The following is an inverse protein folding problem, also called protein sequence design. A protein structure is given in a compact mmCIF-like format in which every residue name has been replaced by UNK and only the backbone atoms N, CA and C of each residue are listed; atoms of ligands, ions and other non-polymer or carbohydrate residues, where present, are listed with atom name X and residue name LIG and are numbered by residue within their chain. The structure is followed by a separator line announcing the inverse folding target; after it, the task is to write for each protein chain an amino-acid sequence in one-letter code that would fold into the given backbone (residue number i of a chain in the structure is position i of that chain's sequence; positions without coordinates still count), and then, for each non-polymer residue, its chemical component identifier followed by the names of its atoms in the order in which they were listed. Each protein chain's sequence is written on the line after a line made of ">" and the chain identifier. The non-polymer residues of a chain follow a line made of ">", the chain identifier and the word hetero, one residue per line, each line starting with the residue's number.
data_IF_312906846789
#
_entry.id   IF_312906846789
#
_cell.length_a   1.000
_cell.length_b   1.000
_cell.length_c   1.000
_cell.angle_alpha   90.00
_cell.angle_beta   90.00
_cell.angle_gamma   90.00
#
_symmetry.space_group_name_H-M   'P 1'
#
loop_
_entity.id
_entity.type
_entity.pdbx_description
1 polymer ?
#
# COMPACT_ATOMS: atom_id res chain seq x y z
N UNK A 1 4.11 -0.63 -0.78
CA UNK A 1 4.79 -0.24 -2.16
C UNK A 1 3.87 1.07 -1.78
N UNK A 2 4.54 2.36 -2.32
CA UNK A 2 4.04 3.85 -1.55
C UNK A 2 4.78 4.19 -3.69
N UNK A 3 4.14 5.41 -3.89
CA UNK A 3 4.91 6.42 -4.71
C UNK A 3 6.47 6.94 -4.40
N UNK A 4 7.03 7.11 -5.60
CA UNK A 4 8.23 7.36 -5.56
C UNK A 4 9.41 9.03 -4.60
N UNK A 5 7.91 9.73 -5.19
CA UNK A 5 7.78 11.08 -4.86
C UNK A 5 7.69 11.37 -2.97
N UNK A 6 7.27 10.22 -2.28
CA UNK A 6 6.99 10.35 -1.21
C UNK A 6 7.48 9.22 -0.18
N UNK A 7 8.63 8.97 -1.03
CA UNK A 7 9.44 7.48 -0.02
C UNK A 7 10.28 8.05 1.67
N UNK A 8 10.53 9.25 1.31
CA UNK A 8 10.85 9.30 3.04
C UNK A 8 10.10 9.72 3.52
N UNK A 9 8.62 9.66 3.53
CA UNK A 9 7.51 9.84 4.14
C UNK A 9 6.86 8.17 5.23
N UNK A 10 7.12 7.22 4.35
CA UNK A 10 6.29 6.07 4.76
C UNK A 10 7.45 5.02 5.20
N UNK A 11 8.08 5.22 6.47
CA UNK A 11 9.27 4.31 6.27
C UNK A 11 9.09 3.44 7.39
N UNK A 12 8.24 3.91 8.37
CA UNK A 12 7.70 2.98 9.85
C UNK A 12 6.39 2.16 9.33
N UNK A 13 6.56 1.48 10.23
CA UNK A 13 4.80 1.29 10.94
C UNK A 13 4.18 2.52 11.31
N UNK A 14 4.98 3.32 12.45
CA UNK A 14 4.30 4.22 12.68
C UNK A 14 3.84 5.71 12.17
N UNK A 15 4.86 5.65 10.84
CA UNK A 15 4.43 6.56 9.63
C UNK A 15 3.44 5.92 8.83
N UNK A 16 2.70 5.06 8.86
CA UNK A 16 2.04 4.73 8.00
C UNK A 16 0.56 4.51 8.92
N UNK A 17 0.53 3.99 10.07
CA UNK A 17 -0.50 3.79 10.96
C UNK A 17 -1.15 4.95 11.42
N UNK A 18 -1.34 6.16 10.64
CA UNK A 18 -1.95 7.21 10.80
C UNK A 18 -3.37 7.65 10.15
N UNK A 19 -4.54 7.76 10.51
CA UNK A 19 -6.30 8.19 10.20
C UNK A 19 -5.86 8.75 8.90
N UNK A 20 -5.12 9.89 9.08
CA UNK A 20 -4.63 10.22 7.18
C UNK A 20 -4.11 9.24 6.43
N UNK A 21 -3.64 8.36 6.06
CA UNK A 21 -2.85 7.31 6.05
C UNK A 21 -3.98 5.82 4.72
N UNK A 22 -4.12 6.26 3.38
CA UNK A 22 -5.31 5.48 2.77
C UNK A 22 -4.14 4.30 2.37
N UNK A 23 -4.73 2.92 2.61
CA UNK A 23 -4.22 2.09 2.45
C UNK A 23 -4.95 1.31 1.81
N UNK A 24 -4.59 0.78 0.03
CA UNK A 24 -5.68 0.03 -0.75
C UNK A 24 -4.70 -1.83 -0.01
N UNK A 25 -5.17 -3.09 -0.28
CA UNK A 25 -4.93 -3.65 -0.05
C UNK A 25 -5.50 -5.16 -0.80
N UNK A 26 -4.92 -5.90 -1.44
CA UNK A 26 -5.39 -6.81 -2.49
C UNK A 26 -5.81 -7.95 -1.50
N UNK A 27 -7.05 -8.70 -1.47
CA UNK A 27 -7.72 -9.83 -0.63
C UNK A 27 -7.14 -11.34 -0.60
N UNK A 28 -5.47 -10.97 -0.29
CA UNK A 28 -5.05 -12.08 -0.02
C UNK A 28 -4.76 -11.83 1.40
N UNK A 29 -5.04 -13.14 2.09
CA UNK A 29 -5.81 -12.82 4.02
C UNK A 29 -4.46 -12.68 4.26
N UNK A 30 -3.01 -13.10 3.87
CA UNK A 30 -1.61 -12.12 4.56
C UNK A 30 -2.52 -11.07 5.13
N UNK A 31 -1.80 -10.42 4.15
CA UNK A 31 -1.57 -8.64 3.48
C UNK A 31 -2.95 -8.04 4.56
N UNK A 32 -4.02 -8.97 4.53
CA UNK A 32 -5.06 -8.13 4.98
C UNK A 32 -5.16 -8.49 6.29
N UNK A 33 -4.67 -9.73 6.88
CA UNK A 33 -4.50 -10.02 8.37
C UNK A 33 -3.19 -8.84 8.91
N UNK A 34 -2.14 -8.73 8.47
CA UNK A 34 -1.35 -7.60 8.62
C UNK A 34 -1.39 -6.41 8.66
N UNK A 35 -2.62 -6.05 8.14
CA UNK A 35 -3.11 -4.62 7.67
C UNK A 35 -3.80 -4.47 9.04
N UNK A 36 -4.61 -5.05 9.57
CA UNK A 36 -5.86 -5.07 10.38
C UNK A 36 -4.85 -4.96 11.57
N UNK A 37 -4.24 -5.85 11.66
CA UNK A 37 -3.38 -5.84 13.15
C UNK A 37 -2.02 -5.15 13.68
N UNK A 38 -1.91 -4.52 12.60
CA UNK A 38 -0.66 -3.26 12.57
C UNK A 38 -1.47 -2.03 12.27
N UNK A 39 -2.30 -1.81 11.15
CA UNK A 39 -2.48 -0.61 10.61
C UNK A 39 -3.88 -0.76 10.92
N UNK A 40 -4.22 -0.98 12.46
CA UNK A 40 -5.50 -0.43 12.89
C UNK A 40 -6.12 0.97 12.96
N UNK A 41 -5.34 2.21 13.37
CA UNK A 41 -5.58 3.64 12.87
C UNK A 41 -5.90 3.86 11.93
N UNK A 42 -5.53 3.16 10.50
CA UNK A 42 -5.59 3.95 9.09
C UNK A 42 -6.78 3.68 8.63
N UNK A 43 -6.36 4.19 7.16
CA UNK A 43 -8.07 3.99 6.21
C UNK A 43 -7.61 2.88 5.63
N UNK A 44 -8.08 1.57 5.48
CA UNK A 44 -7.52 0.25 4.89
C UNK A 44 -8.82 0.12 4.45
N UNK A 45 -8.51 -0.08 2.75
CA UNK A 45 -9.12 -0.47 1.96
C UNK A 45 -9.18 -1.98 1.22
N UNK A 46 -10.00 -2.64 1.41
CA UNK A 46 -10.08 -4.23 0.52
C UNK A 46 -10.44 -3.73 -0.84
N UNK A 47 -9.33 -3.69 -1.44
CA UNK A 47 -9.94 -3.77 -3.34
C UNK A 47 -9.83 -5.46 -4.14
N UNK A 48 -11.12 -5.18 -4.55
CA UNK A 48 -12.36 -6.63 -4.72
C UNK A 48 -10.81 -7.13 -6.16
N UNK A 49 -10.28 -5.93 -6.81
CA UNK A 49 -9.44 -6.26 -8.45
C UNK A 49 -8.35 -5.91 -7.74
N UNK A 50 -7.44 -7.20 -7.28
CA UNK A 50 -5.87 -7.17 -6.88
C UNK A 50 -5.50 -6.35 -8.03
N UNK A 51 -5.16 -6.38 -9.31
CA UNK A 51 -4.58 -6.04 -10.23
C UNK A 51 -4.63 -4.39 -10.50
N UNK A 52 -5.67 -3.69 -9.81
CA UNK A 52 -5.76 -2.58 -9.44
C UNK A 52 -4.93 -0.92 -8.85
N UNK A 53 -4.67 -2.36 -7.73
CA UNK A 53 -4.43 -1.58 -6.62
C UNK A 53 -2.82 -0.79 -6.53
N UNK A 54 -1.94 -1.23 -7.57
CA UNK A 54 -0.41 -0.87 -7.63
C UNK A 54 -0.38 0.32 -8.90
N UNK A 55 -2.09 0.24 -9.91
CA UNK A 55 -1.88 1.82 -10.18
C UNK A 55 -3.06 2.89 -9.38
N UNK A 56 -3.99 2.11 -8.45
CA UNK A 56 -4.32 3.04 -7.92
C UNK A 56 -3.60 4.08 -6.95
N UNK A 57 -2.45 3.61 -6.53
CA UNK A 57 -1.59 3.78 -5.49
C UNK A 57 -0.26 5.07 -6.40
N UNK A 58 -0.25 4.53 -7.42
CA UNK A 58 0.31 5.50 -8.39
C UNK A 58 -0.20 6.95 -8.58
N UNK A 59 -1.88 6.68 -9.03
CA UNK A 59 -2.28 7.81 -9.25
C UNK A 59 -3.06 8.42 -7.80
N UNK A 60 -2.40 7.85 -6.88
CA UNK A 60 -2.50 8.99 -5.57
C UNK A 60 -3.99 8.71 -5.04
N UNK A 61 -4.59 7.52 -5.18
CA UNK A 61 -6.19 7.44 -4.64
C UNK A 61 -5.70 6.44 -3.08
N UNK A 62 -4.64 5.90 -3.51
CA UNK A 62 -3.99 5.26 -1.99
C UNK A 62 -2.49 5.81 -1.92
N UNK A 63 -2.58 5.75 -0.15
CA UNK A 63 -1.02 6.43 -0.25
C UNK A 63 0.16 4.95 -0.31
N UNK A 64 -0.42 4.28 0.29
CA UNK A 64 0.76 2.55 0.43
C UNK A 64 -0.20 1.22 0.04
N UNK A 65 0.20 0.85 -0.42
CA UNK A 65 -0.15 -0.77 -0.78
C UNK A 65 0.77 -1.73 0.21
N UNK A 66 0.23 -2.79 0.86
CA UNK A 66 0.78 -3.69 1.61
C UNK A 66 0.53 -4.55 0.58
N UNK A 67 1.73 -5.57 0.20
CA UNK A 67 1.94 -6.61 -0.85
C UNK A 67 3.60 -7.40 -0.59
N UNK A 68 3.74 -8.49 -1.25
CA UNK A 68 4.93 -9.12 -0.91
C UNK A 68 6.21 -8.72 -1.63
N UNK A 69 7.15 -8.39 -0.89
CA UNK A 69 8.72 -7.91 -1.63
C UNK A 69 8.22 -7.86 -3.03
N UNK A 70 8.79 -9.28 -3.60
CA UNK A 70 8.65 -9.86 -5.00
C UNK A 70 7.71 -8.77 -5.98
N UNK A 71 6.63 -9.08 -5.46
CA UNK A 71 5.80 -8.19 -6.21
C UNK A 71 5.56 -6.46 -6.42
N UNK A 72 5.95 -6.02 -4.94
CA UNK A 72 6.40 -4.65 -4.55
C UNK A 72 7.80 -4.31 -5.55
N UNK A 73 8.45 -5.29 -6.01
CA UNK A 73 9.65 -4.91 -6.80
C UNK A 73 9.08 -4.99 -8.22
N UNK A 74 8.42 -5.96 -8.37
CA UNK A 74 7.94 -6.17 -9.90
C UNK A 74 7.39 -4.94 -10.74
N UNK A 75 6.13 -4.14 -9.62
CA UNK A 75 5.30 -3.14 -9.63
C UNK A 75 6.65 -1.87 -9.83
N UNK A 76 7.47 -1.39 -9.15
CA UNK A 76 8.36 -0.54 -9.07
C UNK A 76 9.57 -0.50 -10.48
N UNK A 77 9.30 -1.29 -10.93
CA UNK A 77 10.42 -1.72 -11.96
C UNK A 77 9.35 -1.25 -13.06
N UNK A 78 7.98 -1.50 -13.14
CA UNK A 78 7.44 -1.46 -14.59
C UNK A 78 6.74 -0.15 -14.66
N UNK A 79 6.05 0.54 -13.06
CA UNK A 79 5.87 2.10 -13.38
C UNK A 79 6.29 3.09 -12.17
N UNK A 80 7.44 3.77 -12.92
CA UNK A 80 8.81 4.95 -12.39
C UNK A 80 7.94 5.61 -11.45
N UNK A 81 6.67 5.42 -11.11
CA UNK A 81 6.01 6.61 -10.58
C UNK A 81 6.07 5.73 -9.05
N UNK A 82 6.32 4.47 -9.50
CA UNK A 82 6.28 3.83 -7.68
C UNK A 82 8.01 3.48 -7.18
#
# INVERSE_FOLDING_TARGET
>A
MIRKEVKDKYLTIEDINKPSVRIGVNSSGTNEEFVRQYLSNSNVTVVENNLDVPHLVAEGTYDVMITDTVEAMLFAKADPRL
#
